data_IF_219791962252
#
_entry.id   IF_219791962252
#
_cell.length_a   1.000
_cell.length_b   1.000
_cell.length_c   1.000
_cell.angle_alpha   90.00
_cell.angle_beta   90.00
_cell.angle_gamma   90.00
#
_symmetry.space_group_name_H-M   'P 1'
#
loop_
_entity.id
_entity.type
_entity.pdbx_description
1 polymer ?
#
# COMPACT_ATOMS: atom_id res chain seq x y z
N UNK A 1 34.83 6.21 -10.45
CA UNK A 1 35.29 5.73 -9.27
C UNK A 1 34.01 5.22 -8.28
N UNK A 2 33.82 4.22 -7.88
CA UNK A 2 32.35 4.01 -6.99
C UNK A 2 32.72 5.02 -5.57
N UNK A 3 31.91 5.21 -4.86
CA UNK A 3 31.82 6.47 -3.91
C UNK A 3 31.98 5.51 -2.63
N UNK A 4 32.93 6.50 -1.90
CA UNK A 4 33.41 5.50 -0.68
C UNK A 4 32.27 4.73 0.20
N UNK A 5 32.36 3.86 1.08
CA UNK A 5 30.79 3.23 1.80
C UNK A 5 31.19 4.55 3.15
N UNK A 6 30.00 4.55 3.32
CA UNK A 6 29.49 5.64 4.90
C UNK A 6 29.36 4.87 5.92
N UNK A 7 30.81 4.58 7.22
CA UNK A 7 30.76 3.07 7.98
C UNK A 7 29.24 4.16 8.74
N UNK A 8 28.46 4.99 8.75
CA UNK A 8 27.93 5.09 10.00
C UNK A 8 26.47 4.15 9.32
N UNK A 9 26.39 4.15 8.64
CA UNK A 9 25.10 3.35 7.69
C UNK A 9 25.40 1.67 7.75
N UNK A 10 26.13 1.03 7.84
CA UNK A 10 27.06 -0.29 7.88
C UNK A 10 26.16 -0.70 9.35
N UNK A 11 26.32 -0.51 10.30
CA UNK A 11 25.63 -1.12 11.43
C UNK A 11 24.28 -1.24 11.57
N UNK A 12 23.51 -0.02 10.56
CA UNK A 12 22.12 -0.01 10.48
C UNK A 12 21.35 -1.10 9.89
N UNK A 13 22.31 -1.38 8.29
CA UNK A 13 22.63 -2.49 6.84
C UNK A 13 22.50 -3.92 8.16
N UNK A 14 23.37 -4.18 8.81
CA UNK A 14 23.62 -5.50 8.92
C UNK A 14 22.30 -5.72 9.83
N UNK A 15 21.60 -4.53 10.59
CA UNK A 15 20.40 -4.80 11.25
C UNK A 15 19.15 -5.00 10.44
N UNK A 16 19.38 -4.52 9.38
CA UNK A 16 18.09 -4.58 8.51
C UNK A 16 18.69 -5.64 7.67
N UNK A 17 19.59 -6.15 7.41
CA UNK A 17 19.91 -7.53 6.99
C UNK A 17 19.53 -8.84 7.58
N UNK A 18 20.09 -9.07 8.79
CA UNK A 18 19.44 -9.61 9.60
C UNK A 18 18.05 -9.61 10.12
N UNK A 19 17.49 -8.57 9.88
CA UNK A 19 15.60 -8.67 10.00
C UNK A 19 15.03 -9.18 8.77
N UNK A 20 15.52 -8.43 7.59
CA UNK A 20 15.46 -9.52 6.48
C UNK A 20 14.74 -10.76 6.39
N UNK A 21 16.89 -11.74 6.66
CA UNK A 21 16.79 -12.90 6.85
C UNK A 21 15.84 -13.78 7.76
N UNK A 22 15.92 -12.84 8.56
CA UNK A 22 14.42 -13.73 9.74
C UNK A 22 13.07 -13.56 9.59
N UNK A 23 12.72 -12.69 8.54
CA UNK A 23 11.13 -12.67 8.24
C UNK A 23 10.99 -13.85 6.69
N UNK A 24 12.20 -13.79 5.70
CA UNK A 24 12.37 -14.89 5.46
C UNK A 24 11.99 -16.11 5.80
N UNK A 25 12.81 -16.35 6.79
CA UNK A 25 12.85 -17.50 7.35
C UNK A 25 11.59 -18.17 7.62
N UNK A 26 10.94 -17.04 8.34
CA UNK A 26 8.98 -17.16 9.44
C UNK A 26 8.68 -16.86 8.13
N UNK A 27 8.20 -16.69 6.57
CA UNK A 27 7.48 -16.56 5.70
C UNK A 27 6.69 -14.75 5.84
N UNK A 28 7.45 -14.16 6.62
CA UNK A 28 6.97 -13.03 6.65
C UNK A 28 7.33 -11.68 5.82
N UNK A 29 5.53 -10.81 6.10
CA UNK A 29 6.08 -9.91 5.19
C UNK A 29 6.73 -8.37 5.89
N UNK A 30 7.72 -7.89 4.67
CA UNK A 30 8.79 -6.99 5.01
C UNK A 30 7.69 -5.63 4.86
N UNK A 31 8.31 -4.26 5.83
CA UNK A 31 7.15 -3.14 5.89
C UNK A 31 6.66 -2.64 4.25
N UNK A 32 8.06 -2.72 3.33
CA UNK A 32 7.79 -1.97 2.01
C UNK A 32 6.45 -3.07 1.31
N UNK A 33 6.75 -4.10 1.62
CA UNK A 33 5.38 -5.38 0.94
C UNK A 33 4.33 -5.25 1.77
N UNK A 34 3.82 -4.86 3.06
CA UNK A 34 2.66 -4.42 3.96
C UNK A 34 2.49 -3.06 2.90
N UNK A 35 3.35 -2.11 2.98
CA UNK A 35 3.22 -1.13 2.61
C UNK A 35 2.15 -1.21 0.95
N UNK A 36 3.23 -1.85 0.41
CA UNK A 36 2.85 -1.69 -1.22
C UNK A 36 1.17 -2.85 -1.20
N UNK A 37 0.91 -3.66 -0.25
CA UNK A 37 -0.18 -4.20 -0.15
C UNK A 37 -1.34 -3.52 -0.23
N UNK A 38 -1.11 -2.63 0.91
CA UNK A 38 -2.17 -1.39 1.50
C UNK A 38 -2.47 -0.53 0.66
N UNK A 39 -1.78 -0.05 -0.27
CA UNK A 39 -1.81 0.95 -1.27
C UNK A 39 -2.43 0.13 -2.57
N UNK A 40 -2.12 -1.12 -2.64
CA UNK A 40 -3.11 -2.06 -3.97
C UNK A 40 -4.38 -1.97 -3.39
N UNK A 41 -4.60 -2.49 -2.30
CA UNK A 41 -5.78 -2.38 -1.79
C UNK A 41 -6.68 -0.90 -2.26
N UNK A 42 -6.04 -0.08 -1.36
CA UNK A 42 -6.77 1.28 -1.93
C UNK A 42 -6.95 1.88 -3.18
N UNK A 43 -5.62 1.05 -4.22
CA UNK A 43 -5.89 1.23 -5.82
C UNK A 43 -7.50 0.75 -6.06
N UNK A 44 -7.66 -0.45 -5.87
CA UNK A 44 -8.61 -1.43 -6.04
C UNK A 44 -9.88 -1.07 -5.57
N UNK A 45 -9.83 -0.49 -4.55
CA UNK A 45 -11.30 0.17 -4.12
C UNK A 45 -11.66 1.41 -4.98
N UNK A 46 -10.66 1.95 -5.14
CA UNK A 46 -10.29 3.36 -6.14
C UNK A 46 -11.39 2.69 -7.34
N UNK A 47 -10.59 1.73 -7.73
CA UNK A 47 -11.17 1.82 -9.16
C UNK A 47 -13.14 0.92 -9.16
N UNK A 48 -12.94 0.16 -7.73
CA UNK A 48 -14.37 -0.03 -7.89
C UNK A 48 -15.66 0.75 -8.06
N UNK A 49 -15.14 2.07 -6.63
CA UNK A 49 -15.72 3.13 -6.43
C UNK A 49 -16.10 4.10 -8.03
N UNK A 50 -14.97 4.20 -8.84
CA UNK A 50 -15.18 4.36 -9.85
C UNK A 50 -16.00 3.99 -10.92
N UNK A 51 -16.29 2.22 -11.20
CA UNK A 51 -16.71 1.40 -11.85
C UNK A 51 -18.31 1.47 -11.63
N UNK A 52 -18.89 1.74 -10.24
CA UNK A 52 -19.79 1.38 -9.50
C UNK A 52 -20.53 3.35 -9.41
N UNK A 53 -19.23 4.40 -10.12
CA UNK A 53 -20.21 5.13 -9.82
C UNK A 53 -19.97 6.34 -8.39
N UNK A 54 -19.38 5.49 -7.47
CA UNK A 54 -19.86 5.68 -6.25
C UNK A 54 -19.06 7.19 -5.48
N UNK A 55 -19.41 8.14 -5.76
CA UNK A 55 -19.06 9.69 -5.81
C UNK A 55 -18.55 9.49 -4.51
N UNK A 56 -19.12 9.26 -3.07
CA UNK A 56 -19.07 9.33 -1.25
C UNK A 56 -17.45 8.37 -1.13
N UNK A 57 -17.48 6.80 -1.94
CA UNK A 57 -16.64 6.43 -1.67
C UNK A 57 -14.88 6.98 -2.19
N UNK A 58 -14.54 7.54 -3.59
CA UNK A 58 -13.81 8.44 -4.09
C UNK A 58 -13.60 9.47 -3.34
N UNK A 59 -14.46 10.56 -2.62
CA UNK A 59 -14.14 11.65 -1.44
C UNK A 59 -13.71 11.27 -0.63
N UNK A 60 -13.84 9.40 -0.04
CA UNK A 60 -12.98 8.90 1.20
C UNK A 60 -11.49 8.50 0.76
N UNK A 61 -11.73 7.89 -0.39
CA UNK A 61 -10.19 7.60 -0.66
C UNK A 61 -9.07 8.86 -0.52
N UNK A 62 -9.67 9.85 -1.66
CA UNK A 62 -9.39 11.23 -1.54
C UNK A 62 -8.88 11.74 -0.26
N UNK A 63 -9.38 12.00 0.91
CA UNK A 63 -9.80 12.25 2.31
C UNK A 63 -8.42 10.86 2.99
N UNK A 64 -7.99 9.89 2.90
CA UNK A 64 -7.46 9.01 3.10
C UNK A 64 -5.93 9.26 2.37
N UNK A 65 -5.93 9.55 1.03
CA UNK A 65 -4.59 10.36 0.51
C UNK A 65 -4.23 11.64 1.02
N UNK A 66 -4.80 12.48 1.25
CA UNK A 66 -4.56 13.73 1.95
C UNK A 66 -3.90 13.86 3.23
N UNK A 67 -4.87 12.67 4.16
CA UNK A 67 -4.12 12.20 5.53
C UNK A 67 -2.77 11.66 5.34
N UNK A 68 -2.43 10.44 4.85
CA UNK A 68 -1.48 10.18 4.32
C UNK A 68 0.09 10.98 4.08
N UNK A 69 -0.80 12.01 2.77
CA UNK A 69 0.32 13.02 2.77
C UNK A 69 0.91 14.02 3.77
N UNK A 70 -0.52 14.52 4.76
CA UNK A 70 -0.38 15.00 6.23
C UNK A 70 1.10 14.76 6.88
N UNK A 71 0.69 13.43 7.09
CA UNK A 71 1.36 12.69 8.18
C UNK A 71 3.35 12.36 7.47
N UNK A 72 3.36 12.48 6.15
CA UNK A 72 4.94 12.44 5.66
C UNK A 72 5.33 14.07 5.57
N UNK A 73 4.43 15.21 5.39
CA UNK A 73 4.85 16.54 5.45
C UNK A 73 5.50 16.86 7.12
N UNK A 74 4.58 16.44 8.39
CA UNK A 74 4.91 16.69 9.45
C UNK A 74 6.34 15.83 9.90
N UNK A 75 6.83 14.79 9.08
CA UNK A 75 7.94 14.25 8.99
C UNK A 75 9.09 14.90 8.12
N UNK A 76 8.50 16.25 7.71
CA UNK A 76 9.72 16.99 7.46
C UNK A 76 9.76 16.36 5.41
N UNK A 77 9.15 15.65 4.89
CA UNK A 77 8.30 15.75 3.38
C UNK A 77 7.88 17.18 3.07
N UNK A 78 8.14 17.32 1.56
CA UNK A 78 7.57 18.73 0.40
C UNK A 78 5.88 18.27 0.50
N UNK A 79 5.20 19.20 0.29
CA UNK A 79 3.87 18.88 0.53
C UNK A 79 3.49 18.38 -0.92
N UNK A 80 3.77 19.21 -2.12
CA UNK A 80 3.80 18.64 -3.36
C UNK A 80 4.52 17.64 -4.10
N UNK A 81 5.75 16.96 -4.07
CA UNK A 81 6.62 16.09 -4.11
C UNK A 81 5.83 14.49 -3.45
N UNK A 82 5.27 15.09 -1.78
CA UNK A 82 4.71 14.22 -1.40
C UNK A 82 3.04 13.75 -1.48
N UNK A 83 2.41 14.47 -2.29
CA UNK A 83 1.16 14.44 -2.60
C UNK A 83 1.06 13.42 -3.77
N UNK A 84 2.07 13.71 -4.72
CA UNK A 84 2.05 13.22 -6.12
C UNK A 84 3.08 11.66 -5.88
N UNK A 85 3.73 11.27 -4.44
CA UNK A 85 4.04 10.10 -4.57
C UNK A 85 3.01 9.00 -3.61
N UNK A 86 2.20 9.84 -2.62
CA UNK A 86 0.82 9.02 -2.62
C UNK A 86 -0.10 8.92 -3.41
N UNK A 87 -0.18 9.67 -4.87
CA UNK A 87 -1.17 9.39 -5.70
C UNK A 87 -0.59 8.08 -6.95
N UNK A 88 0.74 8.37 -6.96
CA UNK A 88 1.32 7.28 -7.69
C UNK A 88 1.52 5.97 -7.29
N UNK A 89 1.24 6.02 -5.46
CA UNK A 89 0.99 4.48 -5.01
C UNK A 89 -0.24 3.93 -5.08
N UNK A 90 -0.90 5.08 -5.17
CA UNK A 90 -2.75 4.35 -4.42
C UNK A 90 -3.05 4.73 -5.88
N UNK A 91 -3.03 4.88 -6.84
CA UNK A 91 -3.65 5.39 -8.97
C UNK A 91 -2.98 4.24 -9.25
N UNK A 92 -2.69 3.23 -9.09
CA UNK A 92 -2.00 2.30 -9.98
C UNK A 92 -2.59 1.51 -11.34
N UNK A 93 -1.46 1.36 -11.92
CA UNK A 93 -2.20 0.63 -13.62
C UNK A 93 -2.60 -0.67 -13.62
N UNK A 94 -2.37 -1.48 -12.54
CA UNK A 94 -1.78 -3.17 -12.80
C UNK A 94 -3.46 -3.52 -11.88
N UNK A 95 -4.75 -2.62 -11.68
CA UNK A 95 -5.77 -2.97 -11.25
C UNK A 95 -6.42 -3.93 -11.34
N UNK A 96 -6.26 -4.51 -12.78
CA UNK A 96 -6.78 -6.23 -13.05
C UNK A 96 -6.37 -7.12 -12.90
N UNK A 97 -5.06 -7.11 -12.61
CA UNK A 97 -3.99 -8.00 -12.17
C UNK A 97 -4.46 -8.14 -10.26
N UNK A 98 -4.20 -7.10 -9.67
CA UNK A 98 -4.84 -6.96 -8.22
C UNK A 98 -5.78 -7.63 -7.51
N UNK A 99 -6.79 -7.51 -8.55
CA UNK A 99 -8.50 -7.85 -8.08
C UNK A 99 -8.16 -9.06 -8.52
N UNK A 100 -7.19 -10.50 -9.43
CA UNK A 100 -7.42 -11.45 -9.66
C UNK A 100 -6.77 -11.94 -8.04
N UNK A 101 -5.45 -11.22 -7.74
CA UNK A 101 -4.61 -11.79 -6.64
C UNK A 101 -6.23 -11.43 -5.23
N UNK A 102 -6.48 -10.06 -5.17
CA UNK A 102 -7.44 -10.02 -3.84
C UNK A 102 -8.28 -10.94 -4.00
N UNK A 103 -9.21 -11.96 -5.07
CA UNK A 103 -10.10 -12.74 -4.96
C UNK A 103 -9.44 -13.83 -4.17
N UNK A 104 -8.87 -14.27 -4.39
CA UNK A 104 -7.98 -15.51 -3.85
C UNK A 104 -8.14 -16.04 -2.43
N UNK A 105 -9.27 -16.82 -1.81
CA UNK A 105 -8.74 -16.93 -0.33
C UNK A 105 -7.75 -17.14 0.16
N UNK A 106 -7.45 -16.80 1.40
CA UNK A 106 -6.20 -16.62 2.22
C UNK A 106 -6.58 -18.16 2.78
N UNK A 107 -5.23 -18.89 3.11
CA UNK A 107 -4.77 -19.81 4.11
C UNK A 107 -5.39 -20.12 4.70
N UNK A 108 -6.07 -19.38 5.88
CA UNK A 108 -6.96 -19.61 6.96
C UNK A 108 -8.38 -19.83 6.96
N UNK A 109 -8.62 -20.23 5.72
CA UNK A 109 -10.22 -20.75 5.68
C UNK A 109 -11.49 -19.62 5.26
N UNK A 110 -11.08 -18.44 5.08
CA UNK A 110 -11.85 -17.31 5.09
C UNK A 110 -11.86 -17.11 3.18
N UNK A 111 -13.07 -17.18 2.49
CA UNK A 111 -13.00 -16.41 1.28
C UNK A 111 -12.86 -15.46 1.38
N UNK A 112 -11.83 -14.69 0.77
CA UNK A 112 -10.96 -13.71 -0.33
C UNK A 112 -12.28 -12.62 -0.11
N UNK A 113 -12.02 -11.29 -0.24
CA UNK A 113 -13.31 -10.54 0.33
C UNK A 113 -14.22 -10.40 -0.87
N UNK A 114 -14.98 -11.27 -0.59
CA UNK A 114 -16.27 -11.49 -1.74
C UNK A 114 -16.66 -10.05 -2.47
N UNK A 115 -16.89 -9.59 -3.56
CA UNK A 115 -16.91 -8.30 -4.15
C UNK A 115 -18.41 -7.80 -3.38
N UNK A 116 -19.23 -9.03 -2.46
CA UNK A 116 -19.83 -8.84 -1.31
C UNK A 116 -19.56 -7.71 -0.36
N UNK A 117 -18.14 -7.55 0.25
CA UNK A 117 -17.88 -6.51 1.27
C UNK A 117 -18.22 -5.30 0.75
N UNK A 118 -17.93 -5.18 -0.58
CA UNK A 118 -18.78 -3.71 -0.99
C UNK A 118 -20.06 -3.31 -1.19
N UNK A 119 -21.03 -4.49 -0.82
CA UNK A 119 -22.38 -3.83 -0.73
C UNK A 119 -22.64 -4.02 -0.04
N UNK A 120 -22.39 -3.72 1.37
CA UNK A 120 -22.83 -2.45 2.15
C UNK A 120 -22.98 -1.38 2.51
N UNK A 121 -23.90 -0.64 1.13
CA UNK A 121 -24.71 0.14 1.08
C UNK A 121 -26.10 0.36 -0.08
N UNK A 122 -26.61 -0.67 0.35
CA UNK A 122 -28.05 -0.37 -0.07
C UNK A 122 -28.95 -0.39 1.08
N UNK A 123 -30.22 0.05 0.45
CA UNK A 123 -30.46 1.74 0.37
C UNK A 123 -30.05 2.29 1.90
#
# INVERSE_FOLDING_TARGET
>A
MPRPRNPANEAGRAAQERYKAKLDATGGATTDAVDAAISAALALFRHEAETRGQSKNLERIEGIERMAASILVSRGGKPNPVLRAVHLRTRRLDVEELQRLANQPLDDGRPGPSSDLYNMTRP
#
